data_IF_063184946859
#
_entry.id   IF_063184946859
#
_cell.length_a   1.000
_cell.length_b   1.000
_cell.length_c   1.000
_cell.angle_alpha   90.00
_cell.angle_beta   90.00
_cell.angle_gamma   90.00
#
_symmetry.space_group_name_H-M   'P 1'
#
loop_
_entity.id
_entity.type
_entity.pdbx_description
1 polymer ?
#
# COMPACT_ATOMS: atom_id res chain seq x y z
N UNK A 1 44.52 9.56 34.33
CA UNK A 1 44.26 9.63 33.21
C UNK A 1 42.83 8.93 33.51
N UNK A 2 41.84 9.88 33.22
CA UNK A 2 40.42 9.75 32.95
C UNK A 2 39.92 8.80 31.76
N UNK A 3 39.17 7.92 32.00
CA UNK A 3 39.04 7.36 30.93
C UNK A 3 37.93 7.32 30.34
N UNK A 4 37.75 7.94 28.75
CA UNK A 4 36.37 8.82 28.47
C UNK A 4 35.54 7.10 27.42
N UNK A 5 34.68 6.71 28.29
CA UNK A 5 34.12 5.40 27.85
C UNK A 5 32.90 5.44 27.23
N UNK A 6 32.44 7.08 27.27
CA UNK A 6 31.58 7.32 25.86
C UNK A 6 31.57 8.05 25.16
N UNK A 7 32.95 7.79 24.25
CA UNK A 7 32.94 8.21 22.86
C UNK A 7 32.82 7.35 22.35
N UNK A 8 33.00 5.90 22.22
CA UNK A 8 32.68 4.27 21.54
C UNK A 8 31.01 4.54 21.38
N UNK A 9 30.23 3.98 22.18
CA UNK A 9 29.21 3.89 21.94
C UNK A 9 28.52 5.50 21.41
N UNK A 10 28.48 6.77 21.83
CA UNK A 10 28.34 7.38 20.56
C UNK A 10 28.66 7.74 18.90
N UNK A 11 30.13 7.23 18.88
CA UNK A 11 30.31 6.86 17.74
C UNK A 11 29.42 5.20 17.07
N UNK A 12 29.38 4.63 17.52
CA UNK A 12 28.72 3.42 16.91
C UNK A 12 27.97 3.86 16.58
N UNK A 13 26.89 4.64 17.97
CA UNK A 13 25.33 5.04 17.25
C UNK A 13 24.89 5.81 16.20
N UNK A 14 26.11 7.02 15.99
CA UNK A 14 26.21 7.74 14.35
C UNK A 14 26.88 7.25 13.54
N UNK A 15 27.53 5.85 13.67
CA UNK A 15 27.38 5.09 12.35
C UNK A 15 26.11 4.38 12.42
N UNK A 16 25.55 3.35 13.05
CA UNK A 16 23.81 3.00 12.54
C UNK A 16 23.44 3.98 12.27
N UNK A 17 23.36 5.41 12.84
CA UNK A 17 22.07 5.86 12.30
C UNK A 17 22.01 6.47 11.22
N UNK A 18 23.64 7.17 10.70
CA UNK A 18 24.04 7.55 9.13
C UNK A 18 24.24 6.50 8.58
N UNK A 19 24.03 5.20 8.56
CA UNK A 19 24.03 4.12 7.49
C UNK A 19 22.58 4.13 7.43
N UNK A 20 21.58 4.18 8.63
CA UNK A 20 20.16 3.64 7.90
C UNK A 20 19.52 4.95 7.22
N UNK A 21 20.25 5.70 7.53
CA UNK A 21 20.26 7.05 6.77
C UNK A 21 20.87 7.82 5.14
N UNK A 22 21.61 6.44 4.67
CA UNK A 22 22.43 6.48 3.61
C UNK A 22 21.63 6.77 2.38
N UNK A 23 21.76 7.84 1.81
CA UNK A 23 21.62 8.17 0.22
C UNK A 23 20.23 9.35 0.41
N UNK A 24 19.49 9.82 1.60
CA UNK A 24 19.22 10.73 2.05
C UNK A 24 19.79 12.05 1.89
N UNK A 25 19.01 13.28 1.38
CA UNK A 25 19.58 14.01 0.79
C UNK A 25 19.68 15.30 2.05
N UNK A 26 20.79 16.19 1.58
CA UNK A 26 21.80 17.05 2.28
C UNK A 26 22.01 16.58 3.39
N UNK A 27 21.99 17.80 4.96
CA UNK A 27 22.23 17.31 6.40
C UNK A 27 21.87 15.74 6.42
N UNK A 28 20.38 15.39 5.66
CA UNK A 28 20.01 14.12 6.58
C UNK A 28 20.82 12.64 6.32
N UNK A 29 21.77 13.31 5.56
CA UNK A 29 22.76 11.88 5.18
C UNK A 29 24.36 12.03 6.08
N UNK A 30 24.54 13.16 6.70
CA UNK A 30 25.95 13.38 6.97
C UNK A 30 25.87 13.87 8.58
N UNK A 31 24.74 14.60 9.02
CA UNK A 31 24.23 15.14 10.71
C UNK A 31 23.49 14.11 11.11
N UNK A 32 23.97 13.48 12.42
CA UNK A 32 22.86 12.11 13.41
C UNK A 32 21.60 12.97 13.68
N UNK A 33 21.27 14.19 14.57
CA UNK A 33 20.36 14.53 14.30
C UNK A 33 19.57 15.12 13.46
N UNK A 34 20.05 15.67 12.09
CA UNK A 34 19.19 15.66 11.31
C UNK A 34 18.57 14.04 10.70
N UNK A 35 19.10 13.19 10.32
CA UNK A 35 19.43 12.00 10.49
C UNK A 35 18.30 11.31 10.83
N UNK A 36 18.09 11.66 12.56
CA UNK A 36 17.09 10.73 12.79
C UNK A 36 15.99 11.55 12.91
N UNK A 37 15.82 12.68 12.70
CA UNK A 37 14.43 13.26 12.84
C UNK A 37 14.17 12.69 11.34
N UNK A 38 14.33 12.39 9.87
CA UNK A 38 14.21 11.68 9.35
C UNK A 38 13.86 10.25 8.94
N UNK A 39 14.89 9.75 9.99
CA UNK A 39 14.48 8.21 9.88
C UNK A 39 13.14 8.14 11.16
N UNK A 40 12.98 8.94 11.94
CA UNK A 40 11.60 8.94 12.74
C UNK A 40 10.32 9.42 11.79
N UNK A 41 10.64 10.27 11.10
CA UNK A 41 9.13 10.64 10.03
C UNK A 41 9.32 9.47 9.00
N UNK A 42 9.99 8.82 8.36
CA UNK A 42 10.07 7.55 7.69
C UNK A 42 9.29 6.40 8.39
N UNK A 43 9.67 6.35 9.43
CA UNK A 43 8.91 4.93 10.21
C UNK A 43 7.46 5.42 10.38
N UNK A 44 7.45 6.46 10.85
CA UNK A 44 5.98 7.14 11.42
C UNK A 44 5.31 6.95 9.72
N UNK A 45 5.64 7.60 8.66
CA UNK A 45 4.87 7.25 7.25
C UNK A 45 4.72 5.86 6.58
N UNK A 46 6.11 5.05 7.08
CA UNK A 46 6.05 3.71 6.81
C UNK A 46 4.55 2.91 7.29
N UNK A 47 4.70 3.43 8.51
CA UNK A 47 3.31 2.63 9.50
C UNK A 47 2.54 3.00 9.08
N UNK A 48 1.58 4.36 8.86
CA UNK A 48 0.58 4.95 8.19
C UNK A 48 0.44 4.63 7.23
N UNK A 49 1.00 4.42 5.86
CA UNK A 49 0.98 4.24 4.66
C UNK A 49 0.93 2.86 4.46
N UNK A 50 0.99 2.05 5.30
CA UNK A 50 1.00 0.54 5.31
C UNK A 50 -0.72 0.04 5.92
N UNK A 51 -1.06 0.92 6.26
CA UNK A 51 -3.10 0.63 5.77
C UNK A 51 -3.78 1.27 4.81
N UNK A 52 -2.78 2.48 4.46
CA UNK A 52 -3.13 2.99 3.13
C UNK A 52 -3.77 2.65 1.55
N UNK A 53 -1.97 1.65 1.42
CA UNK A 53 -1.77 1.41 1.00
C UNK A 53 -3.26 -0.31 0.63
N UNK A 54 -3.69 -0.64 1.73
CA UNK A 54 -4.66 -1.40 1.19
C UNK A 54 -5.61 -1.06 0.75
N UNK A 55 -5.80 0.40 1.17
CA UNK A 55 -7.39 1.45 0.72
C UNK A 55 -7.00 1.48 -0.42
N UNK A 56 -5.60 1.65 -1.23
CA UNK A 56 -5.52 2.50 -2.38
C UNK A 56 -5.55 0.77 -3.54
N UNK A 57 -4.96 -0.35 -3.02
CA UNK A 57 -5.48 -1.42 -3.89
C UNK A 57 -7.13 -1.64 -4.15
N UNK A 58 -7.92 -1.43 -3.11
CA UNK A 58 -9.26 -1.57 -3.02
C UNK A 58 -10.37 -0.59 -4.02
N UNK A 59 -9.88 0.59 -3.92
CA UNK A 59 -10.29 1.60 -4.82
C UNK A 59 -9.54 1.27 -6.32
N UNK A 60 -8.14 1.00 -6.37
CA UNK A 60 -7.71 -0.05 -7.87
C UNK A 60 -8.81 -1.15 -8.55
N UNK A 61 -9.05 -2.17 -7.87
CA UNK A 61 -9.91 -3.16 -7.87
C UNK A 61 -11.63 -2.87 -8.06
N UNK A 62 -11.37 -1.72 -7.57
CA UNK A 62 -12.96 -1.24 -7.64
C UNK A 62 -13.13 -0.42 -9.42
N UNK A 63 -12.23 0.29 -9.46
CA UNK A 63 -12.41 0.96 -10.71
C UNK A 63 -12.11 -0.33 -11.94
N UNK A 64 -11.51 -1.27 -12.12
CA UNK A 64 -10.75 -2.32 -12.71
C UNK A 64 -12.32 -2.53 -12.92
N UNK A 65 -13.08 -3.09 -12.06
CA UNK A 65 -14.55 -3.69 -12.23
C UNK A 65 -15.51 -3.18 -12.45
N UNK A 66 -15.37 -1.88 -12.17
CA UNK A 66 -16.70 -0.98 -13.24
C UNK A 66 -16.10 -0.48 -14.13
N UNK A 67 -15.02 -0.38 -14.98
CA UNK A 67 -14.45 -0.56 -16.28
C UNK A 67 -14.92 -1.44 -17.24
N UNK A 68 -15.50 -3.21 -16.66
CA UNK A 68 -15.27 -3.84 -17.48
C UNK A 68 -16.89 -4.11 -17.14
N UNK A 69 -17.44 -3.79 -16.23
CA UNK A 69 -19.24 -3.71 -15.69
C UNK A 69 -19.54 -2.59 -16.99
N UNK A 70 -19.49 -1.39 -17.20
CA UNK A 70 -19.60 -0.36 -17.71
C UNK A 70 -20.65 -0.54 -19.35
N UNK A 71 -19.50 -1.22 -20.28
CA UNK A 71 -19.73 -2.10 -21.26
C UNK A 71 -21.45 -3.10 -21.17
N UNK A 72 -21.09 -3.80 -20.51
CA UNK A 72 -21.77 -4.69 -20.08
C UNK A 72 -23.45 -3.95 -19.31
N UNK A 73 -23.27 -2.47 -19.10
CA UNK A 73 -24.91 -1.83 -18.92
C UNK A 73 -24.88 -1.75 -17.58
N UNK A 74 -23.89 -2.38 -16.83
CA UNK A 74 -23.68 -2.23 -15.27
C UNK A 74 -23.02 -1.28 -14.39
N UNK A 75 -23.58 -0.67 -13.57
CA UNK A 75 -22.82 0.53 -12.58
C UNK A 75 -22.18 -0.44 -11.11
N UNK A 76 -20.90 -0.42 -10.71
CA UNK A 76 -20.73 -1.23 -9.63
C UNK A 76 -21.13 -0.84 -8.54
N UNK A 77 -22.39 -0.51 -8.05
CA UNK A 77 -22.86 -0.16 -6.81
C UNK A 77 -23.88 -0.85 -7.20
N UNK A 78 -24.77 -1.55 -8.28
CA UNK A 78 -25.85 -1.77 -8.11
C UNK A 78 -25.35 -3.43 -8.48
N UNK A 79 -24.14 -3.63 -9.26
CA UNK A 79 -23.51 -5.27 -9.25
C UNK A 79 -23.26 -5.59 -8.21
N UNK A 80 -22.11 -4.83 -6.82
CA UNK A 80 -22.07 -5.39 -5.48
C UNK A 80 -23.28 -5.71 -4.56
N UNK A 81 -24.61 -4.75 -5.09
CA UNK A 81 -25.69 -4.57 -4.36
C UNK A 81 -26.25 -6.38 -4.47
N UNK A 82 -26.04 -6.63 -5.84
CA UNK A 82 -26.71 -7.84 -6.78
C UNK A 82 -25.89 -9.21 -6.75
N UNK A 83 -24.89 -9.11 -6.16
CA UNK A 83 -23.66 -10.39 -6.06
C UNK A 83 -24.02 -10.65 -4.21
N UNK A 84 -24.40 -9.18 -3.16
CA UNK A 84 -24.70 -9.60 -1.92
C UNK A 84 -25.88 -9.96 -2.05
N UNK A 85 -27.33 -9.61 -2.86
CA UNK A 85 -28.59 -10.10 -2.27
C UNK A 85 -28.77 -11.73 -2.60
N UNK A 86 -27.75 -11.89 -3.97
CA UNK A 86 -27.65 -13.73 -3.90
C UNK A 86 -26.80 -13.98 -3.39
N UNK A 87 -26.14 -13.77 -2.67
CA UNK A 87 -25.10 -14.63 -1.52
C UNK A 87 -23.86 -14.39 -1.67
N UNK A 88 -23.26 -14.27 -2.81
CA UNK A 88 -21.88 -14.57 -3.61
C UNK A 88 -21.24 -13.96 -3.30
N UNK A 89 -20.05 -14.71 -2.30
CA UNK A 89 -18.99 -14.14 -1.63
C UNK A 89 -17.64 -14.22 -2.78
N UNK A 90 -17.64 -13.18 -3.49
CA UNK A 90 -16.35 -13.41 -4.07
C UNK A 90 -15.47 -11.63 -3.73
N UNK A 91 -14.25 -11.60 -3.60
CA UNK A 91 -13.08 -10.76 -3.03
C UNK A 91 -13.42 -10.05 -4.30
N UNK A 92 -13.11 -8.68 -4.05
CA UNK A 92 -13.01 -7.38 -4.96
C UNK A 92 -11.64 -7.95 -5.90
N UNK A 93 -10.61 -8.58 -5.32
CA UNK A 93 -9.12 -8.92 -6.12
C UNK A 93 -9.23 -9.86 -7.07
N UNK A 94 -9.93 -11.27 -6.88
CA UNK A 94 -10.49 -12.19 -7.32
C UNK A 94 -11.21 -11.34 -8.59
N UNK A 95 -12.36 -10.73 -8.68
CA UNK A 95 -13.27 -10.13 -9.40
C UNK A 95 -12.33 -8.97 -10.61
N UNK A 96 -11.60 -8.14 -10.25
CA UNK A 96 -10.54 -7.19 -10.94
C UNK A 96 -9.82 -8.12 -11.55
N UNK A 97 -9.23 -9.16 -10.96
CA UNK A 97 -8.12 -10.20 -11.94
C UNK A 97 -8.98 -10.89 -12.87
N UNK A 98 -10.40 -11.36 -12.67
CA UNK A 98 -11.12 -12.05 -13.60
C UNK A 98 -11.18 -10.84 -14.93
N UNK A 99 -11.67 -9.71 -14.70
CA UNK A 99 -12.36 -8.68 -15.25
C UNK A 99 -11.13 -8.24 -16.31
N UNK A 100 -9.41 -8.09 -15.63
CA UNK A 100 -8.42 -7.83 -16.87
C UNK A 100 -8.10 -8.92 -17.81
N UNK A 101 -8.08 -9.93 -16.87
CA UNK A 101 -7.29 -11.45 -17.21
C UNK A 101 -8.15 -12.22 -18.38
N UNK A 102 -9.02 -12.41 -17.84
CA UNK A 102 -10.42 -13.49 -18.27
C UNK A 102 -11.42 -12.39 -18.31
N UNK A 103 -11.73 -11.60 -19.36
CA UNK A 103 -13.37 -10.61 -19.76
C UNK A 103 -13.91 -11.86 -19.95
N UNK A 104 -13.90 -13.34 -20.45
CA UNK A 104 -15.17 -13.47 -20.95
C UNK A 104 -15.62 -14.56 -19.63
N UNK A 105 -14.76 -15.14 -18.51
CA UNK A 105 -15.07 -15.59 -17.48
C UNK A 105 -16.00 -14.28 -16.96
N UNK A 106 -15.22 -13.32 -16.98
CA UNK A 106 -16.02 -12.38 -16.01
C UNK A 106 -16.95 -12.04 -16.46
N UNK A 107 -18.02 -11.81 -17.60
CA UNK A 107 -18.79 -11.34 -18.54
C UNK A 107 -20.16 -12.73 -17.74
N UNK A 108 -19.60 -13.74 -17.79
CA UNK A 108 -20.37 -15.22 -18.23
C UNK A 108 -20.55 -14.85 -16.57
N UNK A 109 -20.12 -14.54 -15.62
CA UNK A 109 -19.98 -14.56 -13.87
C UNK A 109 -21.05 -13.11 -13.80
N UNK A 110 -21.05 -11.82 -14.39
CA UNK A 110 -21.76 -11.20 -14.52
C UNK A 110 -23.50 -11.16 -15.27
N UNK A 111 -23.43 -11.87 -16.27
CA UNK A 111 -24.74 -12.57 -16.74
C UNK A 111 -25.58 -13.42 -15.75
N UNK A 112 -24.46 -14.42 -14.93
CA UNK A 112 -25.67 -15.00 -13.89
C UNK A 112 -26.00 -14.14 -12.72
N UNK A 113 -25.73 -13.01 -12.86
CA UNK A 113 -25.76 -11.99 -11.50
C UNK A 113 -26.73 -10.77 -11.70
N UNK A 114 -27.28 -10.79 -13.31
CA UNK A 114 -27.96 -10.10 -13.98
C UNK A 114 -29.10 -10.77 -13.61
#
# INVERSE_FOLDING_TARGET
MTRVKKAVNALKNRRRVLKAAKGYRFARSRKEAAANDALAHAGAYAFAHRRDKKGDHRRLWNVKINAALRPLGFSYSKFIGATKAKGILVDRKIMAHLAEFKPEAFQRFVAKIK
#
